data_IF_184044795892
#
_entry.id   IF_184044795892
#
_cell.length_a   1.000
_cell.length_b   1.000
_cell.length_c   1.000
_cell.angle_alpha   90.00
_cell.angle_beta   90.00
_cell.angle_gamma   90.00
#
_symmetry.space_group_name_H-M   'P 1'
#
loop_
_entity.id
_entity.type
_entity.pdbx_description
1 polymer ?
#
# COMPACT_ATOMS: atom_id res chain seq x y z
N UNK A 1 0.29 12.24 -1.37
CA UNK A 1 -0.29 10.52 -0.74
C UNK A 1 0.35 9.53 -1.16
N UNK A 2 1.05 8.65 -0.46
CA UNK A 2 1.90 7.49 -0.78
C UNK A 2 1.31 6.39 -1.12
N UNK A 3 1.76 5.59 -2.09
CA UNK A 3 0.83 4.50 -2.39
C UNK A 3 1.96 2.92 -2.40
N UNK A 4 1.63 1.74 -2.57
CA UNK A 4 2.46 1.24 -2.19
C UNK A 4 1.39 -0.44 -3.13
N UNK A 5 2.33 -0.84 -3.48
CA UNK A 5 1.64 -2.71 -4.22
C UNK A 5 1.48 -3.20 -2.91
N UNK A 6 0.70 -4.28 -2.62
CA UNK A 6 0.74 -4.92 -2.16
C UNK A 6 1.60 -6.42 -3.05
N UNK A 7 2.39 -7.63 -2.06
CA UNK A 7 2.44 -8.67 -2.80
C UNK A 7 1.82 -9.73 -2.53
N UNK A 8 1.13 -10.44 -4.02
CA UNK A 8 0.03 -11.19 -3.85
C UNK A 8 0.28 -12.98 -4.59
N UNK A 9 -0.14 -13.64 -4.16
CA UNK A 9 0.23 -14.73 -5.13
C UNK A 9 -0.12 -15.31 -6.17
N UNK A 10 -1.63 -14.66 -5.74
CA UNK A 10 -2.68 -14.87 -6.78
C UNK A 10 -2.85 -13.68 -8.10
N UNK A 11 -1.63 -12.63 -8.29
CA UNK A 11 -1.00 -12.17 -9.21
C UNK A 11 -2.31 -10.69 -9.82
N UNK A 12 -2.82 -10.60 -8.51
CA UNK A 12 -4.09 -9.66 -8.69
C UNK A 12 -3.27 -8.28 -8.34
N UNK A 13 -3.67 -7.21 -8.46
CA UNK A 13 -3.76 -5.62 -8.20
C UNK A 13 -3.77 -5.34 -7.45
N UNK A 14 -3.45 -5.59 -6.15
CA UNK A 14 -4.14 -5.23 -4.87
C UNK A 14 -2.78 -3.93 -4.52
N UNK A 15 -3.21 -3.12 -4.06
CA UNK A 15 -2.09 -2.00 -3.39
C UNK A 15 -2.87 -1.11 -2.08
N UNK A 16 -2.18 -0.48 -1.77
CA UNK A 16 -2.17 0.10 -0.64
C UNK A 16 -2.05 2.01 -0.66
N UNK A 17 -3.16 2.45 -0.12
CA UNK A 17 -2.30 4.19 0.00
C UNK A 17 -2.54 4.62 1.23
N UNK A 18 -1.64 5.38 1.48
CA UNK A 18 -1.77 6.06 3.18
C UNK A 18 -2.73 7.43 3.05
N UNK A 19 -3.51 7.19 3.87
CA UNK A 19 -4.17 8.31 4.11
C UNK A 19 -3.75 9.70 5.06
N UNK A 20 -3.36 8.99 6.23
CA UNK A 20 -3.04 9.98 7.18
C UNK A 20 -2.10 9.56 8.28
N UNK A 21 -1.06 10.27 8.54
CA UNK A 21 0.33 9.44 8.89
C UNK A 21 0.06 10.04 10.88
N UNK A 22 0.03 8.65 11.67
CA UNK A 22 -0.42 9.55 13.26
C UNK A 22 0.93 9.12 14.26
N UNK A 23 0.88 9.40 15.22
CA UNK A 23 2.32 8.99 16.13
C UNK A 23 2.19 7.91 16.26
N UNK A 24 1.49 6.99 16.18
CA UNK A 24 2.04 5.28 16.40
C UNK A 24 1.96 4.58 15.07
N UNK A 25 1.70 5.05 14.10
CA UNK A 25 1.39 4.52 12.75
C UNK A 25 0.69 5.20 11.72
N UNK A 26 -0.07 4.53 10.89
CA UNK A 26 -0.91 4.85 9.27
C UNK A 26 -2.17 4.42 9.46
N UNK A 27 -3.01 5.51 8.85
CA UNK A 27 -4.22 4.91 8.62
C UNK A 27 -4.07 5.04 6.76
N UNK A 28 -4.80 3.81 6.58
CA UNK A 28 -4.47 3.40 5.22
C UNK A 28 -5.47 2.88 4.26
N UNK A 29 -5.54 2.88 3.24
CA UNK A 29 -6.76 1.99 2.59
C UNK A 29 -6.38 1.51 1.36
N UNK A 30 -6.63 -0.35 1.76
CA UNK A 30 -6.62 -1.39 0.74
C UNK A 30 -7.59 -1.58 -0.47
N UNK A 31 -7.07 -1.63 -1.53
CA UNK A 31 -7.64 -1.85 -2.76
C UNK A 31 -7.83 -3.56 -3.16
N UNK A 32 -8.65 -3.94 -3.12
CA UNK A 32 -8.12 -5.69 -3.41
C UNK A 32 -9.26 -5.89 -4.63
N UNK A 33 -8.50 -6.59 -5.34
CA UNK A 33 -9.64 -7.44 -6.66
C UNK A 33 -9.93 -8.88 -6.50
N UNK A 34 -11.23 -8.73 -6.14
CA UNK A 34 -11.39 -9.87 -6.10
C UNK A 34 -12.52 -10.74 -6.70
N UNK A 35 -12.29 -11.44 -7.62
CA UNK A 35 -13.35 -11.99 -8.68
C UNK A 35 -13.69 -10.63 -9.20
N UNK A 36 -13.13 -10.13 -9.80
CA UNK A 36 -13.97 -9.01 -10.73
C UNK A 36 -14.59 -7.68 -9.98
N UNK A 37 -14.54 -7.81 -8.46
CA UNK A 37 -14.51 -6.77 -7.78
C UNK A 37 -13.34 -5.78 -7.41
N UNK A 38 -13.30 -4.93 -6.80
CA UNK A 38 -12.54 -4.09 -6.15
C UNK A 38 -13.22 -4.09 -4.84
N UNK A 39 -12.74 -4.47 -4.20
CA UNK A 39 -12.94 -4.28 -2.30
C UNK A 39 -11.71 -3.54 -2.44
N UNK A 40 -12.35 -1.89 -1.26
CA UNK A 40 -11.80 -0.98 -0.40
C UNK A 40 -12.11 -1.53 1.35
N UNK A 41 -10.46 -1.22 1.72
CA UNK A 41 -10.84 -1.67 3.74
C UNK A 41 -9.92 -0.72 3.87
N UNK A 42 -10.62 0.22 4.83
CA UNK A 42 -10.35 0.97 5.83
C UNK A 42 -9.30 0.26 6.74
N UNK A 43 -7.83 0.88 6.85
CA UNK A 43 -7.41 -0.03 8.34
C UNK A 43 -6.09 1.02 8.65
N UNK A 44 -5.94 0.63 10.15
CA UNK A 44 -4.71 0.97 10.78
C UNK A 44 -3.73 0.56 11.03
N UNK A 45 -2.40 0.55 10.81
CA UNK A 45 -1.39 -0.09 10.53
C UNK A 45 -0.13 0.66 11.35
N UNK A 46 0.34 -0.42 12.18
CA UNK A 46 1.48 0.42 13.46
C UNK A 46 2.70 0.55 12.57
N UNK A 47 3.24 1.68 12.92
CA UNK A 47 4.68 1.65 12.36
C UNK A 47 5.32 0.62 12.41
N UNK A 48 5.75 -0.09 13.18
CA UNK A 48 6.42 -1.39 13.08
C UNK A 48 5.97 -2.60 12.07
N UNK A 49 4.63 -2.31 11.89
CA UNK A 49 4.09 -3.24 10.94
C UNK A 49 4.55 -2.96 9.88
N UNK A 50 4.38 -2.00 9.51
CA UNK A 50 4.35 -1.36 8.28
C UNK A 50 5.85 -1.45 7.74
N UNK A 51 6.67 -0.92 8.69
CA UNK A 51 8.43 -1.20 8.40
C UNK A 51 8.83 -2.70 7.93
N UNK A 52 7.97 -3.42 9.09
CA UNK A 52 8.18 -5.01 8.66
C UNK A 52 7.99 -5.51 7.40
N UNK A 53 6.39 -5.04 6.71
CA UNK A 53 6.18 -5.32 5.39
C UNK A 53 6.85 -4.48 4.47
N UNK A 54 7.45 -3.42 4.51
CA UNK A 54 8.52 -2.67 3.54
C UNK A 54 10.04 -3.43 3.67
N UNK A 55 10.37 -3.93 4.97
CA UNK A 55 11.46 -4.74 4.36
C UNK A 55 11.31 -6.24 4.31
N UNK A 56 10.31 -6.76 4.52
CA UNK A 56 9.81 -8.10 3.72
C UNK A 56 9.60 -8.22 2.12
N UNK A 57 9.34 -7.18 1.63
CA UNK A 57 8.82 -6.90 0.46
C UNK A 57 7.12 -7.20 0.67
N UNK A 58 6.88 -7.42 1.24
CA UNK A 58 5.40 -7.53 1.47
C UNK A 58 4.63 -6.47 0.84
N UNK A 59 5.13 -5.42 1.00
CA UNK A 59 4.67 -3.80 0.43
C UNK A 59 5.55 -3.30 -0.23
N UNK A 60 5.58 -2.88 -1.88
CA UNK A 60 6.39 -2.05 -2.62
C UNK A 60 6.36 -0.48 -2.75
N UNK A 61 7.23 0.05 -2.10
CA UNK A 61 6.97 1.86 -2.60
C UNK A 61 6.39 2.13 -4.45
N UNK A 62 5.22 2.10 -4.75
CA UNK A 62 4.97 2.61 -5.66
C UNK A 62 5.87 3.70 -6.36
N UNK A 63 6.47 3.27 -6.95
CA UNK A 63 7.41 4.53 -7.86
C UNK A 63 6.72 5.67 -8.34
N UNK A 64 6.20 6.65 -7.92
CA UNK A 64 5.71 7.77 -8.48
C UNK A 64 6.18 7.94 -9.98
N UNK A 65 5.00 8.49 -10.94
CA UNK A 65 5.11 8.96 -12.06
C UNK A 65 6.15 10.09 -12.19
N UNK A 66 6.11 10.48 -10.80
CA UNK A 66 6.77 12.04 -10.88
C UNK A 66 8.19 11.49 -10.90
N UNK A 67 9.04 10.78 -10.55
CA UNK A 67 10.31 10.06 -10.71
C UNK A 67 10.57 10.14 -12.21
N UNK A 68 9.85 10.10 -12.98
CA UNK A 68 9.94 9.81 -14.34
C UNK A 68 9.76 11.29 -15.35
N UNK A 69 8.73 12.00 -14.73
CA UNK A 69 8.43 12.87 -14.84
C UNK A 69 9.49 13.98 -14.94
N UNK A 70 10.30 13.92 -14.05
CA UNK A 70 11.35 14.99 -13.57
C UNK A 70 13.02 14.85 -14.53
N UNK A 71 12.86 13.84 -15.51
CA UNK A 71 13.79 13.85 -16.56
C UNK A 71 13.44 14.96 -17.75
#
# INVERSE_FOLDING_TARGET
MKNYYIRTYSGSADYLSILDETADGFKVRIYRDQDGYEKIIDEYMSASLFESCLRTGYLLEMESASAIVSA
#
